data_IF_281134912173
#
_entry.id   IF_281134912173
#
_cell.length_a   1.000
_cell.length_b   1.000
_cell.length_c   1.000
_cell.angle_alpha   90.00
_cell.angle_beta   90.00
_cell.angle_gamma   90.00
#
_symmetry.space_group_name_H-M   'P 1'
#
loop_
_entity.id
_entity.type
_entity.pdbx_description
1 polymer ?
#
# COMPACT_ATOMS: atom_id res chain seq x y z
N UNK A 1 9.31 16.52 -17.39
CA UNK A 1 10.04 16.33 -17.91
C UNK A 1 10.29 14.84 -18.37
N UNK A 2 10.12 14.30 -19.68
CA UNK A 2 9.74 12.77 -19.84
C UNK A 2 11.15 12.86 -20.19
N UNK A 3 12.30 11.25 -19.63
CA UNK A 3 13.41 11.11 -19.74
C UNK A 3 13.16 10.14 -20.63
N UNK A 4 13.98 10.11 -21.85
CA UNK A 4 14.02 9.14 -23.22
C UNK A 4 15.08 7.89 -22.76
N UNK A 5 15.16 6.66 -23.35
CA UNK A 5 16.09 5.71 -23.02
C UNK A 5 17.88 6.05 -23.50
N UNK A 6 18.11 7.37 -23.37
CA UNK A 6 19.77 7.23 -23.38
C UNK A 6 19.98 7.96 -22.26
N UNK A 7 19.80 7.67 -21.07
CA UNK A 7 20.45 8.48 -19.93
C UNK A 7 21.15 7.08 -19.30
N UNK A 8 22.27 6.87 -19.63
CA UNK A 8 23.11 5.70 -18.79
C UNK A 8 23.39 5.39 -17.75
N UNK A 9 22.43 6.78 -16.63
CA UNK A 9 22.18 6.58 -15.23
C UNK A 9 20.68 5.85 -15.08
N UNK A 10 19.85 5.30 -15.74
CA UNK A 10 18.98 4.69 -16.04
C UNK A 10 18.78 3.30 -17.03
N UNK A 11 20.08 2.44 -16.94
CA UNK A 11 19.89 1.40 -18.00
C UNK A 11 18.79 0.65 -17.68
N UNK A 12 18.14 0.36 -16.84
CA UNK A 12 16.91 -0.46 -16.32
C UNK A 12 15.68 0.02 -16.30
N UNK A 13 15.16 1.24 -16.81
CA UNK A 13 13.87 1.76 -17.01
C UNK A 13 13.81 1.78 -18.38
N UNK A 14 12.57 0.58 -18.99
CA UNK A 14 12.49 0.13 -19.77
C UNK A 14 11.27 0.89 -20.26
N UNK A 15 11.38 1.30 -21.53
CA UNK A 15 10.42 2.33 -21.94
C UNK A 15 9.22 1.84 -22.98
N UNK A 16 9.06 0.56 -23.15
CA UNK A 16 8.77 -0.15 -24.07
C UNK A 16 8.54 -1.30 -24.12
N UNK A 17 7.76 -2.13 -23.49
CA UNK A 17 7.55 -4.13 -23.68
C UNK A 17 6.47 -4.34 -24.15
N UNK A 18 6.46 -5.79 -24.71
CA UNK A 18 5.14 -6.34 -25.32
C UNK A 18 4.03 -5.28 -25.28
N UNK A 19 4.26 -4.36 -26.43
CA UNK A 19 3.57 -3.35 -26.27
C UNK A 19 2.79 -2.61 -25.84
N UNK A 20 3.51 -2.60 -24.54
CA UNK A 20 3.01 -1.33 -23.42
C UNK A 20 4.29 -0.91 -23.22
N UNK A 21 3.42 0.49 -22.63
CA UNK A 21 4.63 1.32 -22.47
C UNK A 21 4.99 2.06 -21.29
N UNK A 22 5.92 2.90 -20.59
CA UNK A 22 6.14 3.03 -19.90
C UNK A 22 7.16 4.23 -18.55
N UNK A 23 6.96 5.37 -18.63
CA UNK A 23 7.35 6.54 -18.01
C UNK A 23 7.93 6.51 -16.34
N UNK A 24 8.78 7.23 -16.30
CA UNK A 24 9.93 7.16 -15.26
C UNK A 24 10.13 8.70 -15.03
N UNK A 25 10.70 8.95 -13.44
CA UNK A 25 10.95 10.11 -13.15
C UNK A 25 12.57 10.14 -13.35
N UNK A 26 12.81 11.43 -12.72
CA UNK A 26 14.58 11.50 -12.45
C UNK A 26 15.20 10.66 -11.33
N UNK A 27 14.45 10.13 -10.17
CA UNK A 27 14.79 9.23 -9.36
C UNK A 27 14.73 8.19 -9.96
N UNK A 28 14.06 7.80 -11.29
CA UNK A 28 14.30 6.48 -11.96
C UNK A 28 12.76 5.68 -11.35
N UNK A 29 12.08 5.82 -10.58
CA UNK A 29 10.02 5.58 -10.26
C UNK A 29 9.61 5.67 -11.69
N UNK A 30 8.62 4.54 -11.39
CA UNK A 30 8.26 4.54 -12.81
C UNK A 30 6.88 5.05 -12.55
N UNK A 31 6.49 6.40 -12.86
CA UNK A 31 5.01 7.40 -12.88
C UNK A 31 4.21 6.61 -13.77
N UNK A 32 3.81 6.05 -15.12
CA UNK A 32 2.92 5.95 -15.90
C UNK A 32 3.48 4.60 -16.20
N UNK A 33 2.45 3.92 -17.10
CA UNK A 33 1.98 2.61 -17.62
C UNK A 33 0.57 2.46 -18.34
N UNK A 34 1.33 2.31 -19.97
CA UNK A 34 0.28 1.93 -20.80
C UNK A 34 -0.09 0.05 -20.90
N UNK A 35 -0.78 -0.27 -20.41
CA UNK A 35 -0.89 -1.23 -20.56
C UNK A 35 -2.30 -1.90 -21.12
N UNK A 36 -2.63 -2.22 -22.46
CA UNK A 36 -3.48 -2.52 -23.50
C UNK A 36 -4.46 -1.24 -23.22
N UNK A 37 -5.59 -0.82 -22.80
CA UNK A 37 -6.29 0.24 -22.78
C UNK A 37 -6.62 0.75 -21.71
N UNK A 38 -5.63 0.14 -20.63
CA UNK A 38 -5.62 0.90 -19.06
C UNK A 38 -4.23 1.91 -19.28
N UNK A 39 -4.39 2.72 -18.42
CA UNK A 39 -3.41 3.79 -17.81
C UNK A 39 -3.13 3.62 -16.21
N UNK A 40 -2.03 3.07 -15.87
CA UNK A 40 -1.81 3.41 -14.49
C UNK A 40 -0.87 4.77 -14.21
N UNK A 41 -1.32 5.39 -12.88
CA UNK A 41 -0.45 6.33 -12.90
C UNK A 41 0.05 5.76 -11.44
N UNK A 42 1.63 6.16 -10.97
CA UNK A 42 2.06 5.66 -9.64
C UNK A 42 2.69 6.80 -9.10
N UNK A 43 2.15 7.12 -8.09
CA UNK A 43 2.14 8.81 -7.17
C UNK A 43 3.32 8.20 -6.23
N UNK A 44 4.07 9.44 -6.11
CA UNK A 44 5.30 8.70 -4.79
C UNK A 44 5.15 10.19 -4.47
N UNK A 45 5.85 10.06 -2.84
CA UNK A 45 6.10 10.67 -1.79
C UNK A 45 7.84 11.05 -2.13
N UNK A 46 7.81 12.17 -1.63
CA UNK A 46 9.04 13.11 -1.88
C UNK A 46 10.59 11.84 -1.26
N UNK A 47 9.92 10.97 -0.47
CA UNK A 47 11.35 9.97 0.05
C UNK A 47 10.87 8.87 -1.01
N UNK A 48 10.26 8.83 -2.15
CA UNK A 48 10.40 8.13 -3.12
C UNK A 48 9.52 6.78 -2.83
N UNK A 49 8.64 6.89 -1.66
CA UNK A 49 7.86 5.77 -1.34
C UNK A 49 6.09 6.20 -2.03
N UNK A 50 6.01 4.75 -2.70
CA UNK A 50 4.65 4.90 -4.02
C UNK A 50 3.41 4.71 -2.44
N UNK A 51 2.95 5.82 -3.16
CA UNK A 51 1.12 6.72 -1.97
C UNK A 51 0.19 6.35 -2.78
N UNK A 52 0.28 6.34 -3.85
CA UNK A 52 -1.29 6.01 -4.59
C UNK A 52 -1.00 5.70 -6.17
N UNK A 53 -2.07 4.01 -6.61
CA UNK A 53 -1.96 3.80 -7.98
C UNK A 53 -3.22 4.34 -8.29
N UNK A 54 -3.47 5.10 -9.27
CA UNK A 54 -4.56 5.19 -10.30
C UNK A 54 -4.67 4.27 -11.48
N UNK A 55 -5.67 3.60 -11.71
CA UNK A 55 -6.04 3.14 -13.17
C UNK A 55 -7.29 3.69 -13.84
N UNK A 56 -6.77 4.80 -15.06
CA UNK A 56 -7.73 5.64 -15.82
C UNK A 56 -8.19 6.67 -14.76
N UNK A 57 -6.89 7.13 -14.38
CA UNK A 57 -7.35 8.51 -13.24
C UNK A 57 -8.24 7.91 -11.97
N UNK A 58 -8.80 6.90 -11.90
CA UNK A 58 -9.48 6.32 -10.73
C UNK A 58 -8.48 5.73 -9.69
N UNK A 59 -8.45 6.24 -8.40
CA UNK A 59 -7.47 5.37 -7.22
C UNK A 59 -7.77 4.21 -7.02
N UNK A 60 -7.04 2.99 -6.86
CA UNK A 60 -7.53 1.46 -7.20
C UNK A 60 -6.67 1.17 -5.64
N UNK A 61 -5.55 1.71 -5.70
CA UNK A 61 -4.72 1.60 -4.10
C UNK A 61 -4.08 2.73 -3.55
N UNK A 62 -4.09 3.16 -2.12
CA UNK A 62 -3.19 4.23 -1.58
C UNK A 62 -2.80 3.58 0.02
N UNK A 63 -1.24 4.47 -0.09
CA UNK A 63 -0.57 3.86 0.82
C UNK A 63 0.12 4.78 2.17
N UNK A 64 -0.16 4.49 3.37
CA UNK A 64 0.29 5.54 4.54
C UNK A 64 1.84 4.91 5.03
N UNK A 65 2.94 5.40 5.06
CA UNK A 65 3.94 5.55 5.71
C UNK A 65 4.17 6.30 7.33
N UNK A 66 4.89 5.74 8.08
CA UNK A 66 5.47 6.37 9.41
C UNK A 66 6.38 7.04 9.16
N UNK A 67 6.93 7.74 10.09
CA UNK A 67 8.28 8.83 10.03
C UNK A 67 9.49 7.67 9.66
N UNK A 68 9.41 6.45 10.05
CA UNK A 68 10.60 5.50 9.80
C UNK A 68 10.41 4.88 8.17
N UNK A 69 9.30 5.16 7.64
CA UNK A 69 9.38 4.33 6.15
C UNK A 69 8.68 3.16 6.24
N UNK A 70 7.87 2.85 7.64
CA UNK A 70 7.04 1.55 7.77
C UNK A 70 5.91 1.49 7.07
N UNK A 71 5.42 0.91 5.87
CA UNK A 71 4.01 0.81 6.03
C UNK A 71 2.96 1.34 6.87
N UNK A 72 2.22 1.51 7.21
CA UNK A 72 1.12 1.46 8.29
C UNK A 72 -0.39 1.90 8.02
N UNK A 73 -0.76 1.89 6.69
CA UNK A 73 -1.93 1.77 6.20
C UNK A 73 -1.98 1.19 5.19
N UNK A 74 -2.70 0.71 4.55
CA UNK A 74 -3.27 0.74 2.92
C UNK A 74 -4.77 0.56 2.87
N UNK A 75 -4.93 1.20 1.51
CA UNK A 75 -6.46 0.56 0.83
C UNK A 75 -6.24 0.62 -0.43
N UNK A 76 -6.81 -1.13 -0.88
CA UNK A 76 -6.80 -1.23 -2.00
C UNK A 76 -8.03 -2.49 -2.47
N UNK A 77 -8.47 -2.06 -3.19
CA UNK A 77 -9.87 -2.30 -3.81
C UNK A 77 -10.61 -1.73 -2.92
N UNK A 78 -10.82 -0.35 -2.26
CA UNK A 78 -11.99 -0.42 -0.88
C UNK A 78 -11.77 -0.83 0.56
N UNK A 79 -11.06 -2.21 0.16
CA UNK A 79 -10.43 -2.55 1.64
C UNK A 79 -8.74 -2.01 2.48
N UNK A 80 -9.38 -1.83 3.52
CA UNK A 80 -8.61 -0.85 4.40
C UNK A 80 -7.68 -1.99 5.50
N UNK A 81 -6.69 -1.85 5.77
CA UNK A 81 -5.73 -2.54 6.61
C UNK A 81 -5.07 -1.45 6.83
N UNK A 82 -4.84 -1.66 8.52
CA UNK A 82 -4.17 -0.97 9.11
C UNK A 82 -2.47 -1.96 9.94
N UNK A 83 -1.80 -1.24 10.22
CA UNK A 83 -0.81 -1.53 11.14
C UNK A 83 0.12 -0.86 12.29
N UNK A 84 -0.09 -1.39 13.64
CA UNK A 84 0.44 -1.08 14.41
C UNK A 84 1.78 -1.43 14.58
N UNK A 85 2.87 -1.00 14.31
CA UNK A 85 4.54 -1.96 14.35
C UNK A 85 4.17 -3.32 13.85
N UNK A 86 5.39 -4.37 14.53
CA UNK A 86 4.93 -5.73 13.85
C UNK A 86 3.76 -6.31 14.88
N UNK A 87 3.21 -5.82 15.60
CA UNK A 87 2.64 -6.35 16.18
C UNK A 87 0.81 -6.79 16.49
N UNK A 88 0.44 -5.48 15.40
CA UNK A 88 -1.03 -5.92 15.24
C UNK A 88 -0.96 -5.36 13.71
N UNK A 89 -2.41 -6.10 13.36
CA UNK A 89 -2.88 -5.74 11.57
C UNK A 89 -4.45 -5.69 12.22
N UNK A 90 -5.21 -4.97 11.27
CA UNK A 90 -6.53 -4.83 11.47
C UNK A 90 -6.81 -4.37 10.03
N UNK A 91 -7.50 -5.61 9.70
CA UNK A 91 -8.85 -5.38 8.14
C UNK A 91 -10.42 -5.86 8.81
N UNK A 92 -10.67 -4.42 8.32
CA UNK A 92 -12.26 -4.17 8.93
C UNK A 92 -12.51 -4.90 10.54
N UNK A 93 -13.53 -5.75 10.28
CA UNK A 93 -13.40 -6.21 12.17
C UNK A 93 -12.56 -7.30 12.47
N UNK A 94 -11.60 -7.88 11.39
CA UNK A 94 -10.04 -8.92 11.80
C UNK A 94 -9.09 -8.13 12.23
N UNK A 95 -8.71 -8.33 13.73
CA UNK A 95 -7.66 -7.94 14.21
C UNK A 95 -6.79 -9.30 14.49
N UNK A 96 -5.69 -9.11 13.88
CA UNK A 96 -4.52 -9.80 13.96
C UNK A 96 -3.27 -9.20 14.76
N UNK A 97 -2.94 -10.33 16.10
CA UNK A 97 -1.95 -9.96 16.96
C UNK A 97 -0.94 -10.86 16.64
N UNK A 98 0.69 -10.26 16.82
CA UNK A 98 1.59 -11.30 16.26
C UNK A 98 2.32 -10.96 18.02
N UNK A 99 2.82 -12.49 18.26
CA UNK A 99 3.65 -12.32 19.53
C UNK A 99 5.22 -12.37 18.54
N UNK A 100 6.24 -12.02 19.48
CA UNK A 100 7.61 -11.93 18.83
C UNK A 100 8.68 -12.28 20.28
N UNK A 101 9.41 -12.82 19.55
CA UNK A 101 10.55 -13.14 20.61
C UNK A 101 11.65 -12.59 20.23
N UNK A 102 12.00 -11.43 20.24
CA UNK A 102 13.41 -10.49 19.62
C UNK A 102 12.75 -10.12 18.29
N UNK A 103 13.37 -10.19 16.88
CA UNK A 103 12.74 -10.05 16.20
C UNK A 103 12.01 -10.99 15.52
N UNK A 104 11.94 -12.47 15.81
CA UNK A 104 11.29 -13.64 15.33
C UNK A 104 9.80 -13.14 15.86
N UNK A 105 8.75 -13.76 14.69
CA UNK A 105 7.52 -13.78 15.12
C UNK A 105 7.18 -15.52 15.72
N UNK A 106 6.78 -15.63 16.45
CA UNK A 106 6.96 -17.25 17.39
C UNK A 106 4.69 -17.49 17.63
N UNK A 107 3.74 -16.57 17.61
CA UNK A 107 2.99 -17.12 17.47
C UNK A 107 1.63 -15.96 16.74
N UNK A 108 0.61 -16.03 16.58
CA UNK A 108 -0.47 -14.75 16.05
C UNK A 108 -1.12 -15.50 16.44
N UNK A 109 -2.69 -14.52 16.75
CA UNK A 109 -4.07 -14.31 16.96
C UNK A 109 -4.85 -13.71 16.63
N UNK A 110 -5.65 -13.96 15.90
CA UNK A 110 -7.20 -13.78 14.75
C UNK A 110 -7.73 -13.34 15.84
N UNK A 111 -8.72 -12.37 15.83
CA UNK A 111 -10.15 -12.02 16.32
C UNK A 111 -10.58 -11.17 15.38
N UNK A 112 -11.93 -11.45 15.16
CA UNK A 112 -12.95 -10.76 14.65
C UNK A 112 -13.66 -10.37 15.80
N UNK A 113 -13.34 -9.00 15.97
CA UNK A 113 -14.11 -8.28 16.66
C UNK A 113 -15.89 -7.74 15.97
N UNK A 114 -17.16 -8.45 16.64
CA UNK A 114 -18.22 -8.14 16.35
C UNK A 114 -18.50 -6.94 16.24
N UNK A 115 -18.81 -6.18 15.55
CA UNK A 115 -19.58 -4.47 15.46
C UNK A 115 -20.83 -4.32 16.37
N UNK A 116 -20.13 -3.52 17.59
CA UNK A 116 -21.78 -3.40 18.11
C UNK A 116 -22.82 -3.86 18.72
N UNK A 117 -22.58 -4.66 19.73
CA UNK A 117 -23.53 -5.65 20.47
C UNK A 117 -23.05 -4.76 21.88
N UNK A 118 -23.37 -3.43 22.42
CA UNK A 118 -23.61 -3.05 23.93
C UNK A 118 -25.06 -4.18 24.45
N UNK A 119 -24.50 -4.87 24.75
CA UNK A 119 -25.78 -5.73 25.77
C UNK A 119 -25.15 -4.44 26.88
N UNK A 120 -26.39 -3.40 26.76
CA UNK A 120 -27.08 -2.55 28.35
C UNK A 120 -27.02 -3.44 29.18
N UNK A 121 -26.76 -3.81 29.59
CA UNK A 121 -26.84 -4.72 31.35
C UNK A 121 -27.58 -3.66 31.99
N UNK A 122 -28.77 -4.16 31.77
CA UNK A 122 -29.90 -3.14 32.77
C UNK A 122 -30.07 -3.71 33.96
N UNK A 123 -29.42 -2.88 34.84
CA UNK A 123 -29.41 -3.42 36.31
C UNK A 123 -30.97 -2.92 37.17
N UNK A 124 -31.38 -3.33 37.62
CA UNK A 124 -32.39 -3.96 38.04
C UNK A 124 -32.91 -2.91 38.92
N UNK A 125 -34.31 -2.44 38.70
CA UNK A 125 -35.00 -2.55 40.07
C UNK A 125 -36.28 -3.61 39.93
#
# INVERSE_FOLDING_TARGET
MTLDYLDSNHVHAVPNANGNTYSYDSNGNQTTRHIGSDIFYLIYDVENRLVEVKKNNVAISQFTYDGDGKRVMFVIGGETVRFVGGYYERKGSEITKYYMAGALRVAMRKVTSQAGVMRRGGRKA
#
